data_IF_411578130800
#
_entry.id   IF_411578130800
#
_cell.length_a   1.000
_cell.length_b   1.000
_cell.length_c   1.000
_cell.angle_alpha   90.00
_cell.angle_beta   90.00
_cell.angle_gamma   90.00
#
_symmetry.space_group_name_H-M   'P 1'
#
loop_
_entity.id
_entity.type
_entity.pdbx_description
1 polymer ?
#
# COMPACT_ATOMS: atom_id res chain seq x y z
N UNK A 1 19.20 83.62 -56.34
CA UNK A 1 17.90 83.01 -56.95
C UNK A 1 17.79 82.31 -58.04
N UNK A 2 18.38 81.13 -57.87
CA UNK A 2 18.36 80.09 -58.80
C UNK A 2 18.83 78.40 -58.46
N UNK A 3 17.61 77.72 -57.46
CA UNK A 3 16.84 76.75 -58.43
C UNK A 3 17.62 75.09 -58.64
N UNK A 4 16.85 74.64 -58.07
CA UNK A 4 16.95 73.35 -57.59
C UNK A 4 16.86 72.25 -58.69
N UNK A 5 16.87 71.06 -58.03
CA UNK A 5 16.86 69.78 -58.98
C UNK A 5 18.04 68.86 -59.52
N UNK A 6 18.38 67.40 -59.21
CA UNK A 6 18.29 66.31 -60.12
C UNK A 6 18.68 65.25 -58.86
N UNK A 7 18.56 64.65 -58.40
CA UNK A 7 17.51 63.55 -58.63
C UNK A 7 18.74 62.39 -59.05
N UNK A 8 19.02 61.39 -58.60
CA UNK A 8 19.30 59.76 -58.28
C UNK A 8 20.15 59.40 -57.46
N UNK A 9 20.31 58.03 -56.78
CA UNK A 9 19.67 56.88 -57.24
C UNK A 9 19.79 55.67 -56.28
N UNK A 10 19.24 54.68 -55.77
CA UNK A 10 18.88 53.82 -54.88
C UNK A 10 20.38 53.17 -54.26
N UNK A 11 20.73 52.87 -53.70
CA UNK A 11 22.02 52.25 -52.60
C UNK A 11 21.51 51.05 -51.59
N UNK A 12 21.23 50.03 -52.41
CA UNK A 12 21.31 48.73 -51.28
C UNK A 12 21.22 48.85 -50.58
N UNK A 13 19.94 48.48 -49.68
CA UNK A 13 19.87 47.80 -48.25
C UNK A 13 20.13 46.05 -48.37
N UNK A 14 21.61 45.98 -47.98
CA UNK A 14 21.67 44.33 -48.01
C UNK A 14 21.55 43.94 -46.80
N UNK A 15 19.91 43.22 -46.39
CA UNK A 15 19.46 42.45 -45.78
C UNK A 15 20.43 41.13 -44.86
N UNK A 16 21.32 41.65 -44.11
CA UNK A 16 22.01 40.60 -43.59
C UNK A 16 21.35 40.16 -41.80
N UNK A 17 20.67 39.42 -42.38
CA UNK A 17 20.06 38.68 -41.15
C UNK A 17 21.22 38.15 -40.41
N UNK A 18 21.39 38.73 -39.01
CA UNK A 18 21.87 38.09 -38.62
C UNK A 18 20.97 37.06 -37.45
N UNK A 19 22.05 35.74 -37.53
CA UNK A 19 21.25 34.60 -37.31
C UNK A 19 22.23 34.18 -35.55
N UNK A 20 21.89 34.12 -34.69
CA UNK A 20 21.96 33.84 -33.24
C UNK A 20 22.50 32.83 -33.23
N UNK A 21 23.70 32.65 -33.42
CA UNK A 21 24.00 30.93 -32.72
C UNK A 21 23.67 30.58 -31.45
N UNK A 22 22.86 29.38 -32.08
CA UNK A 22 21.93 28.67 -31.04
C UNK A 22 23.01 27.99 -30.17
N UNK A 23 23.64 28.29 -28.85
CA UNK A 23 24.25 28.25 -28.06
C UNK A 23 22.91 26.80 -27.53
N UNK A 24 23.88 25.58 -28.35
CA UNK A 24 23.67 24.54 -27.61
C UNK A 24 24.20 24.24 -26.10
N UNK A 25 23.61 24.42 -24.82
CA UNK A 25 23.35 24.79 -23.73
C UNK A 25 23.73 23.06 -23.17
N UNK A 26 24.85 22.26 -23.38
CA UNK A 26 24.74 20.78 -23.05
C UNK A 26 24.32 20.29 -21.11
N UNK A 27 23.30 20.37 -21.40
CA UNK A 27 22.45 19.70 -19.75
C UNK A 27 23.62 19.14 -19.23
N UNK A 28 23.97 19.47 -17.93
CA UNK A 28 24.84 18.67 -17.02
C UNK A 28 24.31 17.23 -17.44
N UNK A 29 24.49 16.22 -17.67
CA UNK A 29 24.34 14.60 -17.26
C UNK A 29 24.11 14.68 -15.64
N UNK A 30 23.56 13.95 -15.20
CA UNK A 30 23.30 13.76 -13.69
C UNK A 30 24.34 12.32 -13.13
N UNK A 31 25.31 12.21 -12.68
CA UNK A 31 26.38 11.92 -12.24
C UNK A 31 25.53 10.64 -11.67
N UNK A 32 25.42 9.88 -11.45
CA UNK A 32 24.56 8.49 -10.51
C UNK A 32 26.32 8.44 -9.94
N UNK A 33 26.50 8.47 -9.02
CA UNK A 33 27.53 8.02 -7.59
C UNK A 33 26.87 6.86 -8.01
N UNK A 34 28.18 5.38 -7.28
CA UNK A 34 28.37 4.46 -7.28
C UNK A 34 27.33 4.62 -5.67
N UNK A 35 26.58 3.88 -5.50
CA UNK A 35 25.98 2.83 -4.20
C UNK A 35 27.01 2.67 -3.62
N UNK A 36 27.47 3.62 -2.38
CA UNK A 36 28.52 3.22 -1.40
C UNK A 36 28.08 1.88 -0.26
N UNK A 37 28.82 0.59 -0.27
CA UNK A 37 28.55 -0.22 0.62
C UNK A 37 28.28 0.04 2.06
N UNK A 38 27.17 -1.06 2.64
CA UNK A 38 26.79 -0.22 3.57
C UNK A 38 27.49 -1.52 4.78
N UNK A 39 28.49 -1.46 5.60
CA UNK A 39 29.50 -1.99 6.42
C UNK A 39 28.30 -2.14 7.67
N UNK A 40 27.86 -3.04 8.23
CA UNK A 40 26.72 -3.23 9.22
C UNK A 40 27.68 -3.89 10.62
N UNK A 41 28.39 -2.91 10.90
CA UNK A 41 28.64 -3.37 12.47
C UNK A 41 27.74 -4.03 13.65
N UNK A 42 27.54 -5.57 13.55
CA UNK A 42 26.60 -5.99 14.50
C UNK A 42 26.88 -6.18 15.69
N UNK A 43 28.28 -5.60 15.98
CA UNK A 43 28.83 -4.79 17.89
C UNK A 43 28.34 -3.96 18.27
N UNK A 44 27.99 -3.13 17.51
CA UNK A 44 27.03 -1.95 18.04
C UNK A 44 26.00 -1.82 18.30
N UNK A 45 24.93 -1.62 19.45
CA UNK A 45 23.90 -1.65 20.08
C UNK A 45 23.30 -0.82 19.11
N UNK A 46 23.32 0.06 18.58
CA UNK A 46 22.13 0.76 18.19
C UNK A 46 21.78 0.11 16.54
N UNK A 47 22.52 -0.32 16.10
CA UNK A 47 22.43 -1.61 14.82
C UNK A 47 21.90 -2.83 15.24
N UNK A 48 21.86 -3.28 16.62
CA UNK A 48 21.22 -4.79 16.86
C UNK A 48 19.84 -3.97 17.19
N UNK A 49 19.35 -2.82 17.71
CA UNK A 49 17.90 -2.14 18.32
C UNK A 49 17.43 -1.77 17.02
N UNK A 50 18.02 -1.30 15.61
CA UNK A 50 17.66 -1.13 14.85
C UNK A 50 16.87 -2.38 13.97
N UNK A 51 17.90 -3.14 13.91
CA UNK A 51 17.74 -4.48 13.13
C UNK A 51 16.41 -5.42 14.39
N UNK A 52 16.80 -5.37 15.34
CA UNK A 52 15.40 -5.99 16.75
C UNK A 52 14.08 -5.63 16.51
N UNK A 53 13.97 -4.14 15.86
CA UNK A 53 12.59 -3.54 15.89
C UNK A 53 12.34 -3.71 14.23
N UNK A 54 13.32 -3.46 13.41
CA UNK A 54 13.00 -4.09 11.91
C UNK A 54 12.18 -5.47 11.84
N UNK A 55 12.83 -6.66 12.63
CA UNK A 55 12.14 -7.82 13.06
C UNK A 55 11.19 -7.69 13.31
N UNK A 56 11.18 -7.19 14.58
CA UNK A 56 9.61 -7.01 15.53
C UNK A 56 8.30 -6.32 15.06
N UNK A 57 8.63 -5.27 14.05
CA UNK A 57 7.86 -4.75 13.09
C UNK A 57 7.36 -5.37 12.13
N UNK A 58 8.53 -6.38 11.36
CA UNK A 58 7.99 -7.28 10.41
C UNK A 58 6.79 -8.31 10.95
N UNK A 59 7.48 -8.97 12.19
CA UNK A 59 6.56 -9.78 12.88
C UNK A 59 5.36 -9.51 13.43
N UNK A 60 5.66 -8.47 13.95
CA UNK A 60 3.64 -7.84 14.45
C UNK A 60 3.12 -7.10 13.34
N UNK A 61 3.47 -6.79 11.76
CA UNK A 61 2.90 -6.20 10.86
C UNK A 61 1.86 -7.82 9.96
N UNK A 62 2.66 -8.91 10.10
CA UNK A 62 2.71 -9.86 9.33
C UNK A 62 1.58 -11.00 10.22
N UNK A 63 2.01 -11.38 11.61
CA UNK A 63 1.77 -12.01 13.02
C UNK A 63 0.08 -11.62 13.44
N UNK A 64 -0.13 -10.38 12.91
CA UNK A 64 -1.61 -9.73 13.72
C UNK A 64 -2.49 -10.12 12.81
N UNK A 65 -2.18 -9.84 11.59
CA UNK A 65 -3.32 -10.04 10.31
C UNK A 65 -3.64 -12.04 10.44
N UNK A 66 -2.48 -12.48 10.30
CA UNK A 66 -2.79 -14.29 10.40
C UNK A 66 -3.01 -14.74 11.33
N UNK A 67 -2.90 -14.33 12.67
CA UNK A 67 -3.53 -14.42 13.89
C UNK A 67 -4.88 -14.53 13.71
N UNK A 68 -5.53 -13.41 13.38
CA UNK A 68 -6.78 -13.00 13.73
C UNK A 68 -7.53 -13.97 12.01
N UNK A 69 -6.87 -14.06 11.13
CA UNK A 69 -7.33 -15.14 10.57
C UNK A 69 -7.39 -16.58 10.49
N UNK A 70 -6.49 -17.00 10.99
CA UNK A 70 -6.58 -18.23 12.24
C UNK A 70 -7.93 -18.49 12.97
N UNK A 71 -7.95 -17.39 13.56
CA UNK A 71 -9.02 -17.63 14.93
C UNK A 71 -10.12 -17.20 14.11
N UNK A 72 -10.42 -16.97 13.19
CA UNK A 72 -11.73 -17.27 12.07
C UNK A 72 -11.84 -18.08 11.94
N UNK A 73 -11.14 -18.77 10.83
CA UNK A 73 -11.19 -20.54 10.75
C UNK A 73 -11.20 -21.72 11.83
N UNK A 74 -11.09 -21.17 12.90
CA UNK A 74 -10.55 -21.85 14.25
C UNK A 74 -12.20 -21.82 14.86
N UNK A 75 -12.69 -20.70 14.49
CA UNK A 75 -14.14 -20.68 15.01
C UNK A 75 -15.54 -21.04 13.99
N UNK A 76 -14.94 -21.01 12.32
CA UNK A 76 -15.91 -21.74 11.88
C UNK A 76 -15.54 -23.12 11.71
N UNK A 77 -14.79 -24.16 11.95
CA UNK A 77 -14.02 -25.35 12.21
C UNK A 77 -15.24 -25.44 13.24
N UNK A 78 -15.28 -25.00 14.58
CA UNK A 78 -15.44 -25.00 15.71
C UNK A 78 -17.39 -25.46 15.38
N UNK A 79 -17.90 -24.53 14.52
CA UNK A 79 -19.00 -24.34 13.87
C UNK A 79 -19.64 -25.12 13.17
N UNK A 80 -18.96 -25.58 12.02
CA UNK A 80 -19.20 -26.88 11.15
C UNK A 80 -19.06 -28.55 12.28
N UNK A 81 -18.27 -28.24 13.25
CA UNK A 81 -18.29 -29.47 14.16
C UNK A 81 -20.15 -29.60 15.25
N UNK A 82 -20.25 -28.30 15.76
CA UNK A 82 -21.27 -28.01 16.57
C UNK A 82 -22.28 -28.56 15.17
N UNK A 83 -22.34 -27.88 14.01
CA UNK A 83 -23.63 -28.28 13.07
C UNK A 83 -23.34 -30.26 12.74
N UNK A 84 -22.18 -30.41 13.07
CA UNK A 84 -22.30 -31.93 12.56
C UNK A 84 -22.99 -32.90 13.95
N UNK A 85 -22.35 -32.44 15.21
CA UNK A 85 -23.09 -32.91 16.42
C UNK A 85 -24.88 -32.70 16.38
N UNK A 86 -25.16 -31.48 16.25
CA UNK A 86 -26.59 -31.07 16.29
C UNK A 86 -27.23 -31.88 15.37
N UNK A 87 -26.77 -32.07 13.71
CA UNK A 87 -26.85 -33.17 13.13
C UNK A 87 -27.01 -34.76 13.90
N UNK A 88 -26.23 -35.07 14.19
CA UNK A 88 -25.66 -36.91 14.81
C UNK A 88 -26.89 -36.63 16.43
N UNK A 89 -27.18 -35.60 16.57
CA UNK A 89 -27.98 -36.30 17.97
C UNK A 89 -29.38 -35.89 17.50
N UNK A 90 -29.70 -35.04 16.44
CA UNK A 90 -31.27 -35.14 15.89
C UNK A 90 -31.36 -36.90 15.30
N UNK A 91 -30.40 -37.23 14.80
CA UNK A 91 -30.53 -38.33 14.20
C UNK A 91 -30.51 -39.53 15.06
N UNK A 92 -30.01 -39.10 16.32
CA UNK A 92 -30.52 -40.25 17.52
C UNK A 92 -31.52 -39.94 18.39
N UNK A 93 -31.72 -39.01 18.75
CA UNK A 93 -33.07 -38.22 19.74
C UNK A 93 -34.29 -37.91 19.07
N UNK A 94 -34.12 -37.41 17.35
CA UNK A 94 -35.49 -36.64 17.04
C UNK A 94 -35.89 -35.09 17.38
N UNK A 95 -34.57 -34.77 18.40
CA UNK A 95 -34.92 -33.60 18.78
C UNK A 95 -33.52 -32.77 18.44
N UNK A 96 -33.34 -31.64 17.74
CA UNK A 96 -32.14 -30.84 17.85
C UNK A 96 -31.79 -30.09 19.15
N UNK A 97 -30.35 -29.97 19.61
CA UNK A 97 -29.94 -29.46 21.04
C UNK A 97 -30.54 -27.80 21.04
N UNK A 98 -30.88 -27.96 22.02
CA UNK A 98 -31.18 -26.54 23.22
C UNK A 98 -30.66 -25.51 22.56
N UNK A 99 -30.72 -23.79 22.49
CA UNK A 99 -29.48 -23.17 22.44
C UNK A 99 -28.80 -23.02 23.42
N UNK A 100 -29.47 -23.05 24.63
CA UNK A 100 -28.06 -23.33 26.04
C UNK A 100 -27.25 -24.51 25.97
N UNK A 101 -27.76 -25.38 25.19
CA UNK A 101 -26.41 -26.39 25.01
C UNK A 101 -25.59 -25.99 24.07
N UNK A 102 -26.05 -25.83 23.00
CA UNK A 102 -24.85 -24.80 22.07
C UNK A 102 -24.23 -23.78 22.65
N UNK A 103 -24.99 -22.94 23.02
CA UNK A 103 -23.95 -21.89 24.27
C UNK A 103 -22.89 -22.17 25.02
N UNK A 104 -23.43 -23.35 26.22
CA UNK A 104 -22.36 -24.42 26.70
C UNK A 104 -20.98 -24.37 25.68
N UNK A 105 -21.25 -25.01 24.29
CA UNK A 105 -19.74 -25.69 23.95
C UNK A 105 -19.15 -24.34 23.02
N UNK A 106 -20.44 -23.57 22.26
CA UNK A 106 -19.44 -22.59 21.68
C UNK A 106 -18.95 -21.07 22.60
N UNK A 107 -18.06 -20.89 22.34
CA UNK A 107 -17.70 -19.40 22.73
C UNK A 107 -18.65 -18.57 22.61
N UNK A 108 -19.44 -17.49 23.73
CA UNK A 108 -20.23 -16.28 23.10
C UNK A 108 -19.23 -15.02 22.01
N UNK A 109 -20.02 -14.80 21.51
CA UNK A 109 -19.38 -14.04 20.52
C UNK A 109 -19.89 -12.55 20.67
N UNK A 110 -19.35 -11.18 20.23
CA UNK A 110 -19.90 -10.18 21.09
C UNK A 110 -20.94 -9.92 20.02
N UNK A 111 -21.27 -10.51 18.48
CA UNK A 111 -22.54 -10.48 18.00
C UNK A 111 -23.56 -11.57 18.46
N UNK A 112 -23.66 -12.20 19.41
CA UNK A 112 -25.00 -12.67 20.23
C UNK A 112 -25.86 -12.02 20.91
N UNK A 113 -24.94 -10.79 21.58
CA UNK A 113 -25.80 -9.99 22.27
C UNK A 113 -26.42 -8.70 21.27
N UNK A 114 -26.61 -8.71 19.99
CA UNK A 114 -27.32 -7.91 19.27
C UNK A 114 -28.45 -8.52 18.35
N UNK A 115 -29.59 -7.76 18.82
CA UNK A 115 -31.01 -7.83 18.09
C UNK A 115 -30.49 -8.04 16.58
N UNK A 116 -31.09 -8.77 15.71
CA UNK A 116 -30.90 -8.79 14.05
C UNK A 116 -31.88 -7.59 13.54
N UNK A 117 -32.16 -6.31 13.83
CA UNK A 117 -33.08 -6.09 12.80
C UNK A 117 -33.21 -5.85 11.65
N UNK A 118 -34.12 -6.64 10.88
CA UNK A 118 -34.70 -6.86 9.96
C UNK A 118 -34.80 -5.95 9.52
N UNK A 119 -34.73 -5.07 8.59
CA UNK A 119 -35.32 -3.99 7.73
C UNK A 119 -36.37 -4.63 6.68
N UNK A 120 -37.65 -4.91 7.95
CA UNK A 120 -38.60 -5.24 6.82
C UNK A 120 -38.97 -6.53 5.38
#
# INVERSE_FOLDING_TARGET
>A
MALSLHRSTLGRCAAQRSQPARVRMQAPRPRIQPCRAIEIDFSDPDTQISLAGMVLGLVAGLGAPFWYINRAEKDEERLEELRALNRATFAETGEYMSEDEIAKIRKPKWTDRREWQDDD
#
